data_IF_355275573066
#
_entry.id   IF_355275573066
#
_cell.length_a   1.000
_cell.length_b   1.000
_cell.length_c   1.000
_cell.angle_alpha   90.00
_cell.angle_beta   90.00
_cell.angle_gamma   90.00
#
_symmetry.space_group_name_H-M   'P 1'
#
loop_
_entity.id
_entity.type
_entity.pdbx_description
1 polymer ?
#
# COMPACT_ATOMS: atom_id res chain seq x y z
N UNK A 1 10.52 19.50 29.22
CA UNK A 1 8.67 19.03 29.46
C UNK A 1 8.06 18.93 28.38
N UNK A 2 7.69 18.10 27.88
CA UNK A 2 6.48 18.11 26.67
C UNK A 2 5.87 18.82 26.98
N UNK A 3 5.42 20.24 25.69
CA UNK A 3 4.44 21.07 26.08
C UNK A 3 3.25 20.24 25.60
N UNK A 4 2.03 20.39 26.53
CA UNK A 4 1.06 19.81 25.98
C UNK A 4 0.78 20.29 24.55
N UNK A 5 0.49 20.04 23.59
CA UNK A 5 -0.08 20.60 22.33
C UNK A 5 -1.47 21.00 22.51
N UNK A 6 -1.54 22.59 21.60
CA UNK A 6 -2.98 22.64 22.26
C UNK A 6 -4.21 21.81 20.55
N UNK A 7 -5.10 21.60 20.85
CA UNK A 7 -5.70 20.81 19.89
C UNK A 7 -5.67 21.94 18.57
N UNK A 8 -5.91 23.26 18.50
CA UNK A 8 -5.21 24.14 17.67
C UNK A 8 -4.45 24.09 16.98
N UNK A 9 -3.55 23.75 17.40
CA UNK A 9 -1.90 23.67 16.87
C UNK A 9 -2.24 22.98 15.34
N UNK A 10 -1.89 23.01 14.57
CA UNK A 10 -1.29 23.30 13.26
C UNK A 10 -3.01 23.05 12.67
N UNK A 11 -3.81 23.69 12.94
CA UNK A 11 -5.57 23.60 12.74
C UNK A 11 -6.26 23.41 11.02
N UNK A 12 -4.73 24.37 10.16
CA UNK A 12 -5.23 24.24 9.20
C UNK A 12 -4.62 22.94 8.46
N UNK A 13 -3.51 22.36 8.64
CA UNK A 13 -3.72 21.30 7.64
C UNK A 13 -4.40 20.41 8.49
N UNK A 14 -4.81 20.06 9.88
CA UNK A 14 -5.91 19.29 10.18
C UNK A 14 -7.30 19.33 9.46
N UNK A 15 -7.68 20.52 9.19
CA UNK A 15 -8.73 20.44 8.83
C UNK A 15 -8.34 19.81 6.92
N UNK A 16 -7.45 20.99 6.43
CA UNK A 16 -7.02 20.24 5.08
C UNK A 16 -7.08 18.96 5.01
N UNK A 17 -6.39 17.81 5.98
CA UNK A 17 -6.30 16.52 5.57
C UNK A 17 -7.61 15.89 5.39
N UNK A 18 -8.67 16.64 6.63
CA UNK A 18 -9.46 15.92 6.52
C UNK A 18 -10.83 15.96 5.47
N UNK A 19 -10.67 17.31 5.06
CA UNK A 19 -11.12 17.52 3.78
C UNK A 19 -10.57 16.95 2.38
N UNK A 20 -9.25 16.69 2.35
CA UNK A 20 -8.53 15.81 1.36
C UNK A 20 -8.84 13.80 1.47
N UNK A 21 -8.93 13.99 2.63
CA UNK A 21 -9.67 12.22 2.86
C UNK A 21 -10.90 11.81 2.65
N UNK A 22 -11.75 12.82 2.48
CA UNK A 22 -13.33 13.09 1.78
C UNK A 22 -13.31 13.14 0.49
N UNK A 23 -12.12 13.50 -0.09
CA UNK A 23 -12.11 13.61 -2.07
C UNK A 23 -11.44 12.22 -1.98
N UNK A 24 -10.42 12.08 -1.32
CA UNK A 24 -10.04 10.76 -1.54
C UNK A 24 -10.68 9.44 -1.60
N UNK A 25 -11.57 9.39 -0.48
CA UNK A 25 -12.73 8.57 -0.08
C UNK A 25 -13.99 8.27 -1.18
N UNK A 26 -14.32 9.70 -1.44
CA UNK A 26 -15.59 9.64 -2.48
C UNK A 26 -14.80 9.22 -3.96
N UNK A 27 -13.55 9.76 -4.28
CA UNK A 27 -12.99 8.99 -5.23
C UNK A 27 -13.27 7.70 -5.89
N UNK A 28 -12.71 7.01 -4.68
CA UNK A 28 -12.98 5.70 -4.55
C UNK A 28 -14.38 4.76 -4.57
N UNK A 29 -15.11 5.78 -3.76
CA UNK A 29 -16.71 5.17 -3.79
C UNK A 29 -16.81 4.85 -4.95
N UNK A 30 -16.83 6.36 -5.91
CA UNK A 30 -17.03 6.57 -7.36
C UNK A 30 -16.76 5.12 -8.04
N UNK A 31 -16.05 4.68 -8.22
CA UNK A 31 -15.50 3.78 -8.81
C UNK A 31 -15.86 2.20 -8.69
N UNK A 32 -16.69 2.09 -7.47
CA UNK A 32 -17.68 0.75 -6.87
C UNK A 32 -19.05 1.18 -7.25
N UNK A 33 -19.71 2.54 -6.51
CA UNK A 33 -20.69 3.10 -6.83
C UNK A 33 -21.41 3.77 -7.93
N UNK A 34 -20.39 4.78 -8.77
CA UNK A 34 -20.37 5.11 -9.78
C UNK A 34 -21.88 4.05 -10.96
N UNK A 35 -22.28 5.08 -11.89
CA UNK A 35 -22.99 4.39 -12.64
C UNK A 35 -22.51 3.33 -13.94
N UNK A 36 -20.94 3.51 -13.78
CA UNK A 36 -20.22 2.60 -14.53
C UNK A 36 -19.39 1.65 -13.78
N UNK A 37 -19.54 0.21 -13.72
CA UNK A 37 -18.64 -0.38 -13.31
C UNK A 37 -17.22 -0.80 -13.81
N UNK A 38 -16.61 0.33 -12.79
CA UNK A 38 -15.55 1.03 -13.66
C UNK A 38 -14.01 -0.68 -13.54
N UNK A 39 -14.25 -1.31 -12.76
CA UNK A 39 -13.59 -2.46 -12.20
C UNK A 39 -13.59 -3.57 -12.88
N UNK A 40 -14.99 -3.83 -13.82
CA UNK A 40 -15.49 -4.66 -14.79
C UNK A 40 -15.02 -4.17 -16.55
N UNK A 41 -14.92 -2.35 -16.82
CA UNK A 41 -14.86 -2.07 -17.93
C UNK A 41 -13.56 -1.45 -18.66
N UNK A 42 -12.81 -1.51 -17.23
CA UNK A 42 -11.30 -1.36 -18.21
C UNK A 42 -10.35 -1.97 -18.89
N UNK A 43 -9.73 -1.58 -19.34
CA UNK A 43 -8.81 -2.91 -20.42
C UNK A 43 -7.83 -4.16 -19.50
N UNK A 44 -8.60 -5.03 -20.13
CA UNK A 44 -8.31 -6.29 -19.22
C UNK A 44 -6.86 -6.77 -19.82
N UNK A 45 -5.79 -6.72 -18.85
CA UNK A 45 -4.15 -7.58 -19.07
C UNK A 45 -4.34 -8.89 -18.39
N UNK A 46 -2.83 -9.19 -18.92
CA UNK A 46 -2.49 -10.80 -18.22
C UNK A 46 -2.10 -10.50 -16.61
N UNK A 47 -1.81 -9.27 -16.37
CA UNK A 47 -1.76 -9.28 -14.97
C UNK A 47 -2.64 -8.71 -13.89
N UNK A 48 -4.14 -8.54 -14.65
CA UNK A 48 -5.31 -8.36 -14.00
C UNK A 48 -5.83 -8.91 -12.59
N UNK A 49 -5.63 -8.60 -11.82
CA UNK A 49 -6.04 -8.90 -10.81
C UNK A 49 -7.97 -9.43 -10.86
N UNK A 50 -8.52 -10.16 -9.93
CA UNK A 50 -9.52 -10.40 -9.60
C UNK A 50 -9.97 -9.41 -9.10
N UNK A 51 -11.50 -8.77 -9.00
CA UNK A 51 -12.29 -7.23 -9.00
C UNK A 51 -11.89 -7.29 -6.96
N UNK A 52 -11.85 -8.76 -6.03
CA UNK A 52 -12.00 -8.72 -5.31
C UNK A 52 -10.34 -8.54 -4.54
N UNK A 53 -9.28 -8.29 -5.16
CA UNK A 53 -8.42 -7.23 -5.18
C UNK A 53 -8.73 -6.09 -4.22
N UNK A 54 -9.70 -5.36 -4.80
CA UNK A 54 -9.59 -4.08 -5.02
C UNK A 54 -10.27 -3.49 -3.37
N UNK A 55 -10.79 -4.68 -2.74
CA UNK A 55 -11.11 -4.80 -1.36
C UNK A 55 -10.51 -4.32 -0.24
N UNK A 56 -8.97 -3.80 -0.80
CA UNK A 56 -7.98 -3.91 -0.05
C UNK A 56 -8.25 -2.02 0.34
N UNK A 57 -8.62 -1.39 -0.89
CA UNK A 57 -9.20 -0.30 -0.81
C UNK A 57 -9.97 0.58 0.77
N UNK A 58 -11.09 -0.58 0.76
CA UNK A 58 -11.85 -0.69 2.10
C UNK A 58 -10.88 -0.29 3.37
N UNK A 59 -10.08 -1.37 3.45
CA UNK A 59 -9.38 -1.14 4.60
C UNK A 59 -8.20 -0.09 4.77
N UNK A 60 -7.71 0.46 3.70
CA UNK A 60 -6.55 1.33 3.66
C UNK A 60 -7.90 2.98 3.86
N UNK A 61 -8.79 2.83 3.19
CA UNK A 61 -9.65 3.91 4.14
C UNK A 61 -10.10 3.83 5.17
N UNK A 62 -10.46 2.87 5.81
CA UNK A 62 -10.74 2.45 7.08
C UNK A 62 -9.59 3.35 7.99
N UNK A 63 -8.42 2.62 8.08
CA UNK A 63 -7.41 3.05 8.63
C UNK A 63 -6.94 3.89 8.37
N UNK A 64 -7.00 4.95 7.42
CA UNK A 64 -7.09 6.43 6.95
C UNK A 64 -7.49 6.99 8.14
N UNK A 65 -8.98 7.23 8.28
CA UNK A 65 -10.19 7.63 9.10
C UNK A 65 -9.57 7.58 10.34
N UNK A 66 -9.00 6.34 10.59
CA UNK A 66 -8.11 6.60 12.50
C UNK A 66 -6.82 7.15 12.19
N UNK A 67 -6.30 7.31 11.05
CA UNK A 67 -5.04 8.14 11.24
C UNK A 67 -5.62 9.58 11.01
N UNK A 68 -6.87 10.00 9.79
CA UNK A 68 -7.18 11.21 10.41
C UNK A 68 -8.11 11.64 11.49
N UNK A 69 -8.30 11.16 12.67
CA UNK A 69 -8.63 11.57 13.70
C UNK A 69 -7.78 11.35 14.81
N UNK A 70 -6.85 10.46 14.65
CA UNK A 70 -5.77 10.38 15.04
C UNK A 70 -4.92 12.03 15.55
N UNK A 71 -4.84 12.52 14.17
CA UNK A 71 -4.04 13.56 14.31
C UNK A 71 -4.50 14.80 15.49
N UNK A 72 -5.85 14.61 15.93
CA UNK A 72 -6.26 15.33 16.89
C UNK A 72 -5.74 15.20 18.28
N UNK A 73 -4.74 13.87 18.69
CA UNK A 73 -4.07 13.26 19.83
C UNK A 73 -2.72 14.03 19.60
N UNK A 74 -2.18 14.33 21.04
CA UNK A 74 -0.71 14.58 21.07
C UNK A 74 0.42 13.29 20.09
N UNK A 75 0.09 12.05 20.19
CA UNK A 75 0.91 11.43 19.33
C UNK A 75 1.02 11.13 18.24
N UNK A 76 -0.39 11.09 17.60
CA UNK A 76 -1.10 11.52 16.18
C UNK A 76 -0.21 13.18 15.87
N UNK A 77 -0.78 13.62 16.43
CA UNK A 77 -0.01 15.45 15.71
C UNK A 77 1.10 15.46 15.22
N UNK A 78 2.24 14.76 16.69
CA UNK A 78 3.43 14.74 16.06
C UNK A 78 4.21 13.84 15.25
N UNK A 79 3.22 12.95 14.89
CA UNK A 79 3.60 12.13 13.55
C UNK A 79 3.11 12.60 12.47
N UNK A 80 1.66 13.41 12.58
CA UNK A 80 0.81 12.99 10.83
C UNK A 80 1.17 14.52 10.64
N UNK A 81 1.28 15.72 11.33
CA UNK A 81 0.97 17.27 11.39
C UNK A 81 2.39 17.61 11.63
N UNK A 82 3.60 16.95 12.36
CA UNK A 82 5.00 18.03 12.70
C UNK A 82 5.90 16.85 11.53
N UNK A 83 5.33 15.36 11.76
CA UNK A 83 6.80 14.61 10.57
C UNK A 83 6.40 14.72 9.15
N UNK A 84 5.08 13.94 8.96
CA UNK A 84 4.30 13.99 7.63
C UNK A 84 4.38 15.07 6.95
N UNK A 85 3.06 16.68 8.01
CA UNK A 85 3.07 17.74 7.00
C UNK A 85 2.26 17.36 6.19
N UNK A 86 2.29 18.29 5.09
CA UNK A 86 1.40 18.74 3.87
C UNK A 86 1.75 17.60 2.65
N UNK A 87 2.48 16.57 2.67
CA UNK A 87 2.80 15.15 1.92
C UNK A 87 1.85 14.76 2.40
N UNK A 88 0.56 14.55 3.11
CA UNK A 88 -1.02 13.54 3.14
C UNK A 88 -2.09 14.34 2.27
N UNK A 89 -2.07 15.67 2.55
CA UNK A 89 -2.89 15.99 1.38
C UNK A 89 -2.39 16.17 -0.14
N UNK A 90 -0.86 16.31 -0.49
CA UNK A 90 0.01 15.64 -1.45
C UNK A 90 -0.90 14.91 -2.12
N UNK A 91 -0.45 13.74 -1.41
CA UNK A 91 -0.87 11.99 -1.66
C UNK A 91 -2.22 11.71 -1.97
N UNK A 92 -3.09 12.60 -1.23
CA UNK A 92 -4.84 12.37 -1.42
C UNK A 92 -5.08 13.27 -3.16
N UNK A 93 -4.76 14.37 -2.63
CA UNK A 93 -5.19 14.76 -4.12
C UNK A 93 -4.25 14.37 -5.46
N UNK A 94 -3.05 13.49 -5.09
CA UNK A 94 -2.46 12.62 -6.18
C UNK A 94 -3.39 11.43 -6.72
N UNK A 95 -3.65 10.74 -5.52
CA UNK A 95 -4.42 9.49 -5.70
C UNK A 95 -5.88 10.01 -6.54
N UNK A 96 -6.85 10.74 -6.03
CA UNK A 96 -8.13 11.21 -6.87
C UNK A 96 -7.70 11.83 -7.67
N UNK A 97 -6.69 12.26 -8.49
CA UNK A 97 -6.49 12.67 -10.09
C UNK A 97 -6.15 11.63 -10.69
N UNK A 98 -5.32 10.42 -9.85
CA UNK A 98 -5.00 9.08 -10.79
C UNK A 98 -6.64 8.56 -11.29
N UNK A 99 -7.14 8.00 -9.38
CA UNK A 99 -8.37 7.08 -10.17
C UNK A 99 -9.10 7.88 -11.25
N UNK A 100 -9.19 9.39 -11.04
CA UNK A 100 -10.49 9.75 -11.88
C UNK A 100 -9.96 9.72 -13.39
N UNK A 101 -8.76 9.60 -13.64
CA UNK A 101 -7.79 9.84 -15.48
C UNK A 101 -8.10 8.02 -15.34
N UNK A 102 -7.91 7.33 -14.51
CA UNK A 102 -7.48 5.75 -15.07
C UNK A 102 -9.05 5.02 -14.86
N UNK A 103 -10.56 5.83 -14.28
CA UNK A 103 -11.91 5.39 -14.28
C UNK A 103 -12.55 5.75 -15.89
N UNK A 104 -11.89 7.52 -16.30
CA UNK A 104 -12.16 7.36 -18.02
C UNK A 104 -10.92 6.91 -18.95
N UNK A 105 -10.29 5.97 -18.28
CA UNK A 105 -9.26 5.00 -19.60
C UNK A 105 -8.33 5.77 -20.10
N UNK A 106 -7.87 6.51 -19.50
CA UNK A 106 -6.33 7.46 -20.12
C UNK A 106 -5.55 6.63 -19.52
N UNK A 107 -5.14 5.64 -19.49
CA UNK A 107 -3.71 4.72 -18.80
C UNK A 107 -2.89 5.32 -18.82
N UNK A 108 -1.98 5.98 -20.20
CA UNK A 108 -0.45 6.03 -19.62
C UNK A 108 -0.51 7.78 -18.93
N UNK A 109 -1.45 8.25 -18.82
CA UNK A 109 -1.60 9.14 -17.42
C UNK A 109 -2.02 8.42 -16.32
N UNK A 110 -2.81 7.62 -16.23
CA UNK A 110 -2.94 6.87 -15.23
C UNK A 110 -1.89 6.37 -14.23
N UNK A 111 -0.92 5.68 -15.42
CA UNK A 111 0.53 4.96 -15.60
C UNK A 111 1.58 6.34 -14.63
N UNK A 112 1.47 7.57 -15.11
CA UNK A 112 2.76 8.43 -15.06
C UNK A 112 1.98 8.80 -13.12
N UNK A 113 0.66 9.34 -12.83
CA UNK A 113 0.09 9.67 -11.45
C UNK A 113 0.41 8.33 -10.74
N UNK A 114 0.24 7.00 -10.74
CA UNK A 114 0.48 6.10 -10.21
C UNK A 114 1.70 6.10 -9.85
N UNK A 115 2.93 6.57 -10.63
CA UNK A 115 4.66 6.60 -10.05
C UNK A 115 4.25 7.96 -9.38
N UNK A 116 3.64 8.63 -9.12
CA UNK A 116 3.53 9.88 -8.41
C UNK A 116 2.85 9.69 -7.18
N UNK A 117 1.86 8.92 -6.96
CA UNK A 117 1.22 8.56 -5.95
C UNK A 117 1.77 7.48 -5.23
N UNK A 118 3.00 6.88 -5.88
CA UNK A 118 3.50 5.59 -4.96
C UNK A 118 4.87 6.42 -4.55
N UNK A 119 5.71 7.51 -5.37
CA UNK A 119 6.65 8.15 -5.29
C UNK A 119 6.23 8.71 -3.57
N UNK A 120 5.08 9.92 -3.35
CA UNK A 120 3.94 10.52 -2.20
C UNK A 120 3.97 9.25 -1.00
N UNK A 121 3.40 8.40 -1.26
CA UNK A 121 3.59 6.91 -0.14
C UNK A 121 4.87 6.79 0.48
N UNK A 122 5.90 6.63 -0.33
CA UNK A 122 7.15 6.10 -0.30
C UNK A 122 8.13 6.82 0.36
N UNK A 123 7.66 8.54 0.34
CA UNK A 123 8.05 9.42 1.32
C UNK A 123 7.80 9.71 2.44
N UNK A 124 6.48 9.43 2.35
CA UNK A 124 5.91 8.84 3.83
C UNK A 124 6.16 7.85 5.08
N UNK A 125 6.21 6.96 4.08
CA UNK A 125 6.70 5.82 4.62
C UNK A 125 7.70 5.69 5.43
N UNK A 126 9.25 6.46 4.30
CA UNK A 126 10.27 6.45 4.68
C UNK A 126 10.25 7.39 6.04
N UNK A 127 9.65 8.34 6.36
CA UNK A 127 9.29 8.96 7.63
C UNK A 127 8.71 8.86 8.84
N UNK A 128 7.85 8.06 8.21
CA UNK A 128 7.07 7.32 9.70
C UNK A 128 8.04 6.22 9.81
N UNK A 129 8.80 5.51 9.35
CA UNK A 129 9.10 3.77 9.77
C UNK A 129 10.85 4.50 10.22
N UNK A 130 11.31 5.43 9.71
CA UNK A 130 12.96 6.08 10.17
C UNK A 130 12.76 7.24 11.09
N UNK A 131 11.75 8.22 11.07
CA UNK A 131 12.06 8.98 11.68
C UNK A 131 10.97 8.94 13.11
N UNK A 132 10.39 8.46 13.05
CA UNK A 132 8.72 8.14 14.09
C UNK A 132 8.38 6.95 14.29
N UNK A 133 9.45 6.18 15.31
CA UNK A 133 9.43 4.82 15.86
C UNK A 133 8.34 4.81 16.34
N UNK A 134 7.08 4.09 16.68
CA UNK A 134 5.87 3.86 17.40
C UNK A 134 5.81 3.28 18.81
N UNK A 135 5.20 4.87 19.95
CA UNK A 135 5.39 4.75 21.30
C UNK A 135 4.33 3.89 21.54
N UNK A 136 2.96 3.34 21.04
CA UNK A 136 2.14 3.30 21.45
C UNK A 136 1.28 2.60 20.27
N UNK A 137 0.38 1.20 20.88
CA UNK A 137 -0.34 0.78 19.86
C UNK A 137 -1.26 1.43 18.80
N UNK A 138 -1.97 2.93 19.21
CA UNK A 138 -2.43 4.01 18.68
C UNK A 138 -1.11 4.19 17.66
N UNK A 139 -0.29 4.28 17.79
CA UNK A 139 1.15 5.05 16.90
C UNK A 139 1.01 3.85 15.55
N UNK A 140 1.10 2.74 16.18
CA UNK A 140 1.20 1.56 15.09
C UNK A 140 0.30 1.39 14.30
N UNK A 141 -0.87 1.56 14.77
CA UNK A 141 -2.48 1.21 14.15
C UNK A 141 -3.00 2.21 13.29
N UNK A 142 -2.99 3.43 13.68
CA UNK A 142 -3.26 4.79 13.05
C UNK A 142 -2.17 5.35 12.05
N UNK A 143 -0.74 4.97 12.31
CA UNK A 143 0.03 5.72 11.24
C UNK A 143 1.07 4.54 10.60
N UNK A 144 1.72 3.93 11.23
CA UNK A 144 2.46 2.50 11.18
C UNK A 144 1.93 1.69 9.73
N UNK A 145 0.85 1.23 10.28
CA UNK A 145 -0.04 -0.10 9.75
C UNK A 145 -0.42 0.78 8.53
N UNK A 146 -1.18 1.77 8.32
CA UNK A 146 -1.81 2.66 6.97
C UNK A 146 -0.99 2.78 5.87
N UNK A 147 0.35 3.15 6.46
CA UNK A 147 1.27 3.88 5.35
C UNK A 147 1.52 2.35 5.15
N UNK A 148 2.21 1.23 5.62
CA UNK A 148 2.55 0.02 5.49
C UNK A 148 1.80 -0.47 4.16
N UNK A 149 0.41 -0.59 4.64
CA UNK A 149 -0.43 -1.54 3.50
C UNK A 149 0.02 -0.63 2.32
N UNK A 150 -0.57 0.61 2.43
CA UNK A 150 -0.99 1.47 1.48
C UNK A 150 0.72 1.66 0.27
N UNK A 151 1.94 1.09 0.77
CA UNK A 151 2.94 1.34 0.52
C UNK A 151 2.97 0.15 -0.75
N UNK A 152 2.84 -0.98 0.00
CA UNK A 152 2.99 -2.28 -0.85
C UNK A 152 2.06 -2.53 -2.02
N UNK A 153 0.45 -1.68 -1.60
CA UNK A 153 -0.75 -1.62 -2.61
C UNK A 153 0.00 -0.65 -3.86
N UNK A 154 0.80 0.38 -3.53
CA UNK A 154 0.85 1.10 -4.60
C UNK A 154 1.90 0.39 -5.50
N UNK A 155 2.70 -0.02 -4.93
CA UNK A 155 3.54 -0.87 -5.86
C UNK A 155 2.89 -1.90 -6.63
N UNK A 156 1.86 -2.93 -6.74
CA UNK A 156 1.02 -3.23 -7.46
C UNK A 156 0.77 -2.60 -8.05
N UNK A 157 -0.15 -1.37 -7.94
CA UNK A 157 -0.41 0.00 -9.00
C UNK A 157 0.31 -0.10 -9.65
N UNK A 158 1.21 0.45 -9.83
CA UNK A 158 1.94 1.10 -10.75
C UNK A 158 2.75 -0.04 -11.27
N UNK A 159 2.99 -1.47 -11.31
CA UNK A 159 2.96 -2.23 -12.49
C UNK A 159 1.72 -3.06 -13.14
N UNK A 160 0.24 -2.76 -12.28
CA UNK A 160 -1.04 -2.71 -13.25
C UNK A 160 -1.41 -1.76 -13.98
N UNK A 161 -0.99 -0.54 -13.78
CA UNK A 161 -0.83 0.45 -14.59
C UNK A 161 0.12 0.56 -15.60
N UNK A 162 1.09 0.06 -15.25
CA UNK A 162 1.69 -0.33 -16.42
C UNK A 162 1.57 -0.93 -17.81
N UNK A 163 1.16 -2.09 -17.43
CA UNK A 163 0.32 -2.83 -17.97
C UNK A 163 -0.94 -2.78 -19.03
N UNK A 164 -1.62 -1.87 -18.28
CA UNK A 164 -2.49 -1.10 -18.76
C UNK A 164 -1.80 -0.18 -19.75
N UNK A 165 -1.35 0.48 -19.55
CA UNK A 165 -0.73 1.81 -20.37
C UNK A 165 -0.13 0.95 -21.22
N UNK A 166 0.47 0.27 -21.49
CA UNK A 166 1.72 -0.23 -22.43
C UNK A 166 1.50 -1.98 -22.92
N UNK A 167 0.61 -2.55 -22.56
CA UNK A 167 0.54 -4.33 -22.53
C UNK A 167 -0.84 -4.02 -23.34
N UNK A 168 -0.89 -5.74 -23.93
CA UNK A 168 -2.07 -6.16 -24.65
C UNK A 168 -2.76 -6.31 -24.00
N UNK A 169 -4.30 -6.24 -24.27
CA UNK A 169 -5.71 -6.25 -23.92
C UNK A 169 -6.29 -7.20 -24.30
N UNK A 170 -6.29 -8.66 -23.38
CA UNK A 170 -6.81 -9.56 -23.49
C UNK A 170 -7.86 -10.10 -23.96
N UNK A 171 -8.54 -9.43 -23.69
CA UNK A 171 -10.56 -9.08 -24.35
C UNK A 171 -10.02 -9.45 -25.97
N UNK A 172 -8.99 -8.87 -26.37
CA UNK A 172 -8.88 -8.75 -28.38
C UNK A 172 -7.40 -9.46 -29.23
N UNK A 173 -6.89 -9.84 -28.08
CA UNK A 173 -5.13 -10.09 -28.65
C UNK A 173 -4.86 -10.76 -27.47
N UNK A 174 -4.56 -12.41 -28.10
CA UNK A 174 -3.85 -13.22 -26.93
C UNK A 174 -2.61 -13.01 -26.58
N UNK A 175 -1.80 -13.85 -25.55
CA UNK A 175 -0.67 -13.57 -25.05
C UNK A 175 0.24 -13.88 -26.28
N UNK A 176 0.95 -12.71 -26.60
CA UNK A 176 2.31 -13.17 -26.94
C UNK A 176 3.85 -14.23 -26.22
N UNK A 177 5.24 -14.32 -26.81
CA UNK A 177 5.89 -14.52 -25.86
C UNK A 177 6.69 -13.29 -24.90
N UNK A 178 6.67 -11.89 -25.20
CA UNK A 178 6.59 -10.80 -24.63
C UNK A 178 5.60 -11.04 -23.65
N UNK A 179 4.90 -10.57 -23.90
CA UNK A 179 3.47 -10.54 -22.57
C UNK A 179 3.86 -11.65 -21.53
N UNK A 180 4.37 -13.03 -22.04
CA UNK A 180 4.53 -13.93 -20.78
C UNK A 180 5.72 -13.48 -19.88
N UNK A 181 6.98 -13.51 -20.45
CA UNK A 181 8.12 -12.49 -20.09
C UNK A 181 7.41 -11.64 -19.03
N UNK A 182 6.99 -10.47 -19.65
CA UNK A 182 6.63 -9.38 -18.70
C UNK A 182 5.76 -9.73 -17.67
N UNK A 183 4.75 -10.53 -18.07
CA UNK A 183 4.43 -10.78 -16.53
C UNK A 183 4.64 -11.51 -15.78
N UNK A 184 5.92 -12.50 -16.32
CA UNK A 184 6.76 -13.34 -15.44
C UNK A 184 7.56 -12.17 -14.40
N UNK A 185 8.40 -11.27 -15.03
CA UNK A 185 9.16 -10.64 -14.35
C UNK A 185 8.47 -9.71 -13.69
N UNK A 186 7.08 -9.12 -13.97
CA UNK A 186 6.30 -8.21 -13.04
C UNK A 186 5.94 -8.95 -11.45
N UNK A 187 5.78 -10.41 -11.27
CA UNK A 187 5.35 -11.48 -10.48
C UNK A 187 6.75 -11.46 -9.87
N UNK A 188 7.85 -12.02 -9.97
CA UNK A 188 8.99 -11.92 -9.39
C UNK A 188 9.29 -10.72 -8.92
N UNK A 189 9.00 -9.66 -9.24
CA UNK A 189 9.18 -8.10 -8.85
C UNK A 189 8.22 -7.99 -7.99
N UNK A 190 7.16 -8.22 -8.06
CA UNK A 190 6.01 -8.42 -6.87
C UNK A 190 6.67 -8.67 -5.60
N UNK A 191 7.13 -10.36 -6.11
CA UNK A 191 7.51 -11.42 -4.91
C UNK A 191 8.62 -11.12 -4.13
N UNK A 192 9.78 -10.46 -5.10
CA UNK A 192 11.17 -10.46 -4.45
C UNK A 192 10.52 -8.70 -3.55
N UNK A 193 10.21 -8.14 -3.78
CA UNK A 193 9.51 -6.99 -2.86
C UNK A 193 9.07 -6.94 -1.95
N UNK A 194 7.59 -8.29 -1.77
CA UNK A 194 7.12 -9.08 -1.05
C UNK A 194 8.15 -9.57 0.43
N UNK A 195 9.54 -10.10 -0.18
CA UNK A 195 10.76 -10.49 0.29
C UNK A 195 11.41 -9.11 1.01
N UNK A 196 11.49 -8.52 0.44
CA UNK A 196 12.23 -7.09 0.91
C UNK A 196 11.47 -6.28 1.84
N UNK A 197 10.29 -6.52 2.04
CA UNK A 197 9.39 -5.87 3.17
C UNK A 197 9.71 -6.92 4.48
N UNK A 198 9.56 -8.28 3.85
CA UNK A 198 9.70 -8.93 5.19
C UNK A 198 11.10 -8.99 6.09
N UNK A 199 11.86 -8.70 5.41
CA UNK A 199 13.77 -8.82 5.98
C UNK A 199 13.33 -6.90 5.78
N UNK A 200 13.28 -6.12 5.65
CA UNK A 200 13.46 -4.65 6.70
C UNK A 200 13.88 -4.49 7.54
N UNK A 201 13.38 -5.51 8.55
CA UNK A 201 13.59 -5.16 9.87
C UNK A 201 13.50 -6.62 10.50
N UNK A 202 13.98 -6.68 11.64
CA UNK A 202 14.07 -7.91 12.70
C UNK A 202 12.55 -8.66 12.82
N UNK A 203 11.63 -7.54 12.87
CA UNK A 203 9.94 -8.31 12.69
C UNK A 203 9.26 -8.33 11.19
N UNK A 204 10.05 -7.15 10.40
CA UNK A 204 9.67 -7.36 9.20
C UNK A 204 8.52 -6.28 9.15
N UNK A 205 7.55 -5.95 7.70
CA UNK A 205 7.18 -5.15 7.32
C UNK A 205 5.48 -5.85 7.04
N UNK A 206 4.71 -6.48 8.04
CA UNK A 206 3.54 -7.27 7.53
C UNK A 206 2.76 -6.94 6.84
N UNK A 207 2.40 -5.43 6.46
CA UNK A 207 1.30 -4.97 6.38
C UNK A 207 1.51 -4.70 4.98
N UNK A 208 2.78 -4.60 4.17
CA UNK A 208 3.13 -4.03 3.17
C UNK A 208 3.17 -5.82 2.40
N UNK A 209 3.99 -6.56 3.22
CA UNK A 209 3.63 -8.00 2.44
C UNK A 209 2.47 -8.74 1.65
N UNK A 210 1.41 -8.07 3.18
CA UNK A 210 0.08 -8.59 2.95
C UNK A 210 -0.62 -8.20 2.08
N UNK A 211 -0.08 -6.48 1.59
CA UNK A 211 -0.72 -6.24 0.38
C UNK A 211 0.02 -6.75 -0.93
N UNK A 212 0.84 -7.43 -1.28
CA UNK A 212 1.13 -8.06 -2.37
C UNK A 212 0.85 -9.29 -1.79
N UNK A 213 0.96 -10.22 -1.49
CA UNK A 213 0.38 -11.19 -1.51
C UNK A 213 -0.80 -11.49 -2.23
N UNK A 214 -1.97 -10.72 -1.16
CA UNK A 214 -3.33 -10.39 -1.32
C UNK A 214 -3.63 -10.25 -3.18
N UNK A 215 -2.62 -9.74 -4.11
CA UNK A 215 -2.73 -9.11 -5.08
C UNK A 215 -2.11 -10.32 -5.98
N UNK A 216 -0.96 -10.87 -5.63
CA UNK A 216 -0.17 -12.11 -6.47
C UNK A 216 -1.65 -13.21 -6.52
N UNK A 217 -2.17 -13.36 -5.49
CA UNK A 217 -3.59 -14.32 -5.07
C UNK A 217 -4.65 -13.82 -5.87
N UNK A 218 -5.22 -12.52 -6.27
CA UNK A 218 -6.08 -12.31 -6.57
C UNK A 218 -5.90 -12.24 -8.28
N UNK A 219 -4.25 -12.27 -8.94
CA UNK A 219 -3.83 -12.11 -10.34
C UNK A 219 -4.17 -14.08 -10.69
N UNK A 220 -3.83 -14.65 -9.64
CA UNK A 220 -3.97 -15.84 -9.74
C UNK A 220 -5.34 -16.46 -10.08
N UNK A 221 -5.88 -15.82 -9.01
CA UNK A 221 -7.91 -16.33 -9.12
C UNK A 221 -8.33 -16.11 -10.44
N UNK A 222 -7.93 -14.85 -11.33
CA UNK A 222 -8.35 -14.07 -12.54
C UNK A 222 -7.94 -14.64 -13.62
N UNK A 223 -6.73 -14.91 -14.08
CA UNK A 223 -5.79 -15.39 -14.96
C UNK A 223 -5.62 -16.92 -15.13
N UNK A 224 -6.60 -17.06 -16.11
CA UNK A 224 -7.13 -18.76 -16.23
C UNK A 224 -5.90 -19.53 -17.69
N UNK A 225 -5.97 -18.36 -18.50
CA UNK A 225 -5.62 -18.32 -19.33
C UNK A 225 -4.40 -17.36 -20.29
N UNK A 226 -3.11 -17.42 -20.55
CA UNK A 226 -2.53 -18.33 -20.94
C UNK A 226 -2.01 -19.37 -19.73
N UNK A 227 -1.86 -20.59 -19.66
CA UNK A 227 -1.19 -21.42 -18.68
C UNK A 227 -0.05 -21.13 -17.79
N UNK A 228 0.95 -20.21 -18.95
CA UNK A 228 2.40 -19.92 -17.94
C UNK A 228 2.16 -19.10 -17.47
N UNK A 229 1.56 -17.82 -17.55
CA UNK A 229 1.11 -16.37 -16.54
C UNK A 229 0.18 -16.83 -15.44
N UNK A 230 -0.95 -17.91 -15.46
CA UNK A 230 -1.87 -18.32 -14.28
C UNK A 230 -0.82 -19.70 -13.45
N UNK A 231 0.08 -20.74 -13.72
CA UNK A 231 1.03 -20.90 -12.81
C UNK A 231 2.37 -20.29 -12.47
N UNK A 232 2.92 -19.46 -13.03
CA UNK A 232 3.55 -18.38 -12.88
C UNK A 232 3.10 -17.51 -11.15
N UNK A 233 1.83 -17.32 -11.65
CA UNK A 233 1.57 -16.03 -10.66
C UNK A 233 0.66 -17.28 -9.27
N UNK A 234 0.46 -18.43 -9.38
CA UNK A 234 0.37 -19.39 -8.54
C UNK A 234 1.27 -19.44 -7.52
N UNK A 235 2.95 -19.69 -8.32
CA UNK A 235 4.14 -20.01 -7.42
C UNK A 235 4.56 -19.22 -6.79
N UNK A 236 4.45 -17.91 -7.43
CA UNK A 236 5.01 -16.51 -6.41
C UNK A 236 3.71 -16.15 -5.63
N UNK A 237 2.55 -16.55 -5.55
CA UNK A 237 1.60 -16.20 -4.40
C UNK A 237 1.85 -17.10 -3.37
N UNK A 238 2.33 -18.23 -3.58
CA UNK A 238 2.96 -19.26 -2.85
C UNK A 238 4.16 -18.62 -2.11
N UNK A 239 4.99 -18.16 -2.92
CA UNK A 239 6.52 -17.90 -1.91
C UNK A 239 5.96 -16.45 -1.57
N UNK A 240 5.38 -15.46 -1.98
CA UNK A 240 4.67 -14.29 -1.27
C UNK A 240 4.20 -14.47 0.43
N UNK A 241 3.64 -15.71 0.06
CA UNK A 241 2.85 -16.18 1.55
C UNK A 241 3.37 -16.94 2.48
N UNK A 242 4.80 -17.15 2.17
CA UNK A 242 6.36 -17.40 3.03
C UNK A 242 6.56 -16.19 3.65
N UNK A 243 6.50 -15.41 2.91
CA UNK A 243 7.22 -14.31 3.23
C UNK A 243 6.68 -13.90 4.73
N UNK A 244 4.98 -13.55 4.28
CA UNK A 244 4.14 -12.91 4.79
C UNK A 244 4.02 -13.73 6.05
N UNK A 245 4.12 -15.14 6.29
CA UNK A 245 4.75 -15.64 7.60
C UNK A 245 5.65 -15.45 8.05
N UNK A 246 6.72 -15.19 7.25
CA UNK A 246 8.20 -14.74 8.05
C UNK A 246 7.63 -13.87 8.58
N UNK A 247 6.87 -12.67 8.36
CA UNK A 247 6.62 -11.39 8.75
C UNK A 247 5.64 -11.56 10.54
N UNK A 248 5.17 -12.54 10.23
CA UNK A 248 3.98 -12.64 11.10
C UNK A 248 4.77 -13.26 12.43
N UNK A 249 5.37 -14.09 11.85
CA UNK A 249 6.20 -14.89 13.38
C UNK A 249 7.34 -13.79 13.69
N UNK A 250 7.82 -12.87 13.02
CA UNK A 250 8.20 -11.63 13.51
C UNK A 250 7.41 -10.55 14.30
N UNK A 251 6.57 -9.75 14.29
CA UNK A 251 5.43 -9.80 15.07
C UNK A 251 5.09 -10.55 16.35
N UNK A 252 4.67 -11.67 16.13
CA UNK A 252 4.36 -12.35 17.24
C UNK A 252 5.69 -12.70 18.25
N UNK A 253 6.65 -13.03 18.06
CA UNK A 253 7.87 -12.54 18.63
C UNK A 253 8.28 -11.58 19.22
N UNK A 254 7.93 -10.27 18.93
CA UNK A 254 8.14 -9.43 19.35
C UNK A 254 7.24 -8.89 20.32
N UNK A 255 5.90 -9.10 20.29
CA UNK A 255 4.77 -9.02 21.10
C UNK A 255 5.21 -9.64 22.39
N UNK A 256 5.68 -10.74 22.09
CA UNK A 256 5.36 -11.88 22.90
C UNK A 256 7.29 -11.20 23.74
N UNK A 257 7.96 -11.11 23.55
CA UNK A 257 8.93 -10.34 24.48
C UNK A 257 9.08 -8.59 24.68
N UNK A 258 7.66 -8.24 24.72
CA UNK A 258 7.47 -6.86 25.12
C UNK A 258 7.32 -5.96 24.65
N UNK A 259 7.55 -6.39 22.87
CA UNK A 259 8.39 -4.95 22.16
C UNK A 259 6.61 -4.40 21.72
N UNK A 260 6.62 -3.04 21.41
CA UNK A 260 5.55 -2.24 21.04
C UNK A 260 5.11 -1.83 19.71
N UNK A 261 6.19 -2.26 18.72
CA UNK A 261 6.34 -1.49 18.12
C UNK A 261 6.95 -1.92 16.63
N UNK A 262 6.84 -1.41 15.29
CA UNK A 262 7.45 -2.08 13.77
C UNK A 262 8.99 -1.01 13.49
N UNK A 263 9.89 -1.14 13.92
CA UNK A 263 11.51 -0.26 13.70
C UNK A 263 11.72 -1.09 12.27
N UNK A 264 12.34 0.11 11.57
CA UNK A 264 13.81 -0.82 10.54
C UNK A 264 15.29 -0.42 11.16
N UNK A 265 15.59 -0.45 12.30
CA UNK A 265 16.52 0.26 12.78
C UNK A 265 16.74 -0.98 13.56
N UNK A 266 17.88 -2.09 13.22
CA UNK A 266 18.54 -3.45 13.84
C UNK A 266 19.37 -3.17 14.66
N UNK A 267 19.98 -1.44 14.73
CA UNK A 267 21.44 -1.11 15.51
C UNK A 267 20.67 -0.31 16.57
N UNK A 268 19.55 -0.45 16.81
CA UNK A 268 18.62 -0.25 18.52
C UNK A 268 18.12 -1.60 18.93
N UNK A 269 18.49 -2.34 18.51
CA UNK A 269 17.87 -3.64 19.49
C UNK A 269 18.78 -3.59 20.61
N UNK A 270 18.39 -4.28 21.97
CA UNK A 270 18.76 -4.27 23.31
C UNK A 270 20.20 -4.74 23.18
N UNK A 271 21.15 -4.51 23.13
CA UNK A 271 22.31 -5.71 23.31
C UNK A 271 22.39 -5.87 24.77
N UNK A 272 22.15 -7.53 24.96
CA UNK A 272 21.72 -7.57 26.23
C UNK A 272 20.38 -8.26 27.09
N UNK A 273 19.97 -8.98 26.64
CA UNK A 273 18.79 -9.76 27.60
C UNK A 273 19.36 -9.73 29.06
N UNK A 274 18.66 -8.92 29.82
CA UNK A 274 19.14 -8.64 31.09
C UNK A 274 18.70 -10.32 31.80
N UNK A 275 19.55 -10.71 32.61
CA UNK A 275 19.51 -12.11 33.04
C UNK A 275 17.77 -12.11 34.18
#
# INVERSE_FOLDING_TARGET
>A
MPSHSNWSDGLLLKIVNVLVYLLFLGSNVYTVAGPSDVYYTGKETYVTPAPWAFLIWSLIHLLLLGTVIYQFFDGGKQVIIDGIGWRLPLLAVLNAVYVNVWARHYYIVAFVFSLFVSSAVTHIYYIVKKYHEPQSTADELFVHLPFSLYHGWTTVLVVLTAFEAFGNNAAVEPAGVWTDVFAFLAFFFLEATAATYAFSSSEGDLPASIAISWSLWAIFARQRYPAFIHWSALAFAILSLVWVVKAAIGVGLKIRNGGRGISLDEERAPLVGGN
#
